data_IF_068843786584
#
_entry.id   IF_068843786584
#
_cell.length_a   1.000
_cell.length_b   1.000
_cell.length_c   1.000
_cell.angle_alpha   90.00
_cell.angle_beta   90.00
_cell.angle_gamma   90.00
#
_symmetry.space_group_name_H-M   'P 1'
#
loop_
_entity.id
_entity.type
_entity.pdbx_description
1 polymer ?
#
# COMPACT_ATOMS: atom_id res chain seq x y z
N UNK A 1 -35.47 13.37 9.54
CA UNK A 1 -36.39 12.43 10.67
C UNK A 1 -36.00 11.25 11.44
N UNK A 2 -36.26 11.46 12.66
CA UNK A 2 -35.57 10.45 13.58
C UNK A 2 -36.58 9.10 13.39
N UNK A 3 -35.73 8.53 13.47
CA UNK A 3 -35.63 7.19 14.16
C UNK A 3 -36.79 7.04 15.05
N UNK A 4 -38.12 5.99 14.50
CA UNK A 4 -39.16 5.17 15.62
C UNK A 4 -39.02 3.76 14.95
N UNK A 5 -38.52 3.17 15.80
CA UNK A 5 -38.93 1.62 16.17
C UNK A 5 -39.58 0.74 15.23
N UNK A 6 -38.51 -0.58 14.83
CA UNK A 6 -38.19 -1.43 16.06
C UNK A 6 -39.32 -2.24 16.59
N UNK A 7 -40.07 -2.73 16.61
CA UNK A 7 -40.48 -3.43 17.16
C UNK A 7 -41.24 -4.00 15.78
N UNK A 8 -40.59 -5.68 15.59
CA UNK A 8 -41.16 -6.66 15.18
C UNK A 8 -40.99 -7.40 16.64
N UNK A 9 -42.06 -8.01 16.74
CA UNK A 9 -42.76 -8.92 17.97
C UNK A 9 -42.20 -10.22 17.15
N UNK A 10 -41.61 -11.07 17.31
CA UNK A 10 -40.54 -12.32 16.88
C UNK A 10 -42.07 -13.26 18.07
N UNK A 11 -43.15 -13.18 17.02
CA UNK A 11 -43.90 -14.33 17.44
C UNK A 11 -43.61 -15.72 17.52
N UNK A 12 -42.74 -16.33 17.97
CA UNK A 12 -42.47 -17.52 18.46
C UNK A 12 -41.60 -18.15 19.32
N UNK A 13 -42.16 -18.75 20.29
CA UNK A 13 -42.42 -20.35 20.43
C UNK A 13 -42.66 -20.46 22.36
N UNK A 14 -42.93 -19.57 23.17
CA UNK A 14 -43.75 -19.57 24.40
C UNK A 14 -44.24 -18.25 25.08
N UNK A 15 -45.29 -17.95 25.89
CA UNK A 15 -45.23 -17.51 26.66
C UNK A 15 -44.10 -16.80 27.88
N UNK A 16 -43.26 -15.81 27.80
CA UNK A 16 -42.58 -15.27 28.91
C UNK A 16 -42.92 -15.20 30.25
N UNK A 17 -42.36 -15.67 30.91
CA UNK A 17 -42.27 -15.82 32.57
C UNK A 17 -42.82 -14.88 32.93
N UNK A 18 -42.76 -13.54 32.75
CA UNK A 18 -43.31 -12.33 33.45
C UNK A 18 -44.82 -11.87 32.63
N UNK A 19 -45.14 -12.67 31.65
CA UNK A 19 -46.73 -12.49 31.23
C UNK A 19 -47.63 -13.48 32.13
N UNK A 20 -48.88 -12.84 32.56
CA UNK A 20 -49.76 -13.70 33.37
C UNK A 20 -50.01 -15.00 32.09
N UNK A 21 -50.53 -15.69 32.98
CA UNK A 21 -51.31 -16.73 32.60
C UNK A 21 -52.94 -16.25 32.08
N UNK A 22 -53.51 -16.71 31.13
CA UNK A 22 -54.52 -16.67 30.51
C UNK A 22 -55.69 -16.86 31.60
N UNK A 23 -57.06 -15.56 32.07
CA UNK A 23 -57.66 -16.09 32.99
C UNK A 23 -58.42 -17.05 32.83
N UNK A 24 -58.82 -17.69 31.87
CA UNK A 24 -59.13 -19.44 31.22
C UNK A 24 -58.22 -20.37 31.81
N UNK A 25 -56.97 -20.56 32.09
CA UNK A 25 -56.24 -21.37 32.60
C UNK A 25 -55.89 -20.92 33.99
N UNK A 26 -56.68 -20.15 34.70
CA UNK A 26 -55.78 -19.86 35.95
C UNK A 26 -56.26 -20.75 37.16
N UNK A 27 -57.55 -21.46 36.66
CA UNK A 27 -58.83 -22.70 37.58
C UNK A 27 -58.71 -24.29 36.58
N UNK A 28 -57.58 -24.40 36.00
CA UNK A 28 -58.04 -25.44 34.99
C UNK A 28 -57.44 -26.16 34.94
N UNK A 29 -57.86 -27.42 35.90
CA UNK A 29 -57.49 -28.69 36.37
C UNK A 29 -57.13 -29.96 35.36
N UNK A 30 -56.05 -30.46 35.03
CA UNK A 30 -55.85 -31.28 34.15
C UNK A 30 -56.49 -32.47 34.24
N UNK A 31 -57.12 -33.13 33.72
CA UNK A 31 -58.16 -34.48 34.17
C UNK A 31 -57.38 -35.21 33.00
N UNK A 32 -56.92 -36.20 34.02
CA UNK A 32 -56.18 -37.56 33.36
C UNK A 32 -56.84 -38.07 32.60
N UNK A 33 -56.56 -38.76 31.41
CA UNK A 33 -56.93 -39.84 31.02
C UNK A 33 -57.39 -41.26 31.78
N UNK A 34 -58.42 -41.84 31.44
CA UNK A 34 -58.92 -43.38 32.06
C UNK A 34 -58.36 -44.26 30.88
N UNK A 35 -57.42 -44.77 31.89
CA UNK A 35 -56.34 -45.93 31.32
C UNK A 35 -56.46 -47.14 31.30
N UNK A 36 -56.24 -48.08 30.52
CA UNK A 36 -57.05 -49.81 31.11
C UNK A 36 -55.47 -50.09 31.63
N UNK A 37 -55.70 -50.54 32.54
CA UNK A 37 -54.48 -51.18 33.65
C UNK A 37 -53.46 -51.71 32.55
N UNK A 38 -54.35 -53.23 32.33
CA UNK A 38 -53.61 -53.99 32.01
C UNK A 38 -52.30 -53.70 30.56
N UNK A 39 -53.36 -52.84 29.54
CA UNK A 39 -52.65 -51.89 28.83
C UNK A 39 -51.15 -50.87 29.40
N UNK A 40 -51.26 -50.55 30.44
CA UNK A 40 -50.52 -49.91 31.11
C UNK A 40 -49.30 -50.74 31.37
N UNK A 41 -49.57 -51.42 31.71
CA UNK A 41 -48.32 -52.52 32.52
C UNK A 41 -47.53 -53.41 31.64
N UNK A 42 -48.34 -53.12 30.20
CA UNK A 42 -47.89 -54.19 29.47
C UNK A 42 -46.79 -52.75 28.47
N UNK A 43 -47.31 -51.68 28.23
CA UNK A 43 -46.12 -50.53 27.79
C UNK A 43 -45.34 -50.36 29.16
N UNK A 44 -45.57 -50.41 30.11
CA UNK A 44 -44.49 -50.39 31.03
C UNK A 44 -43.15 -51.33 30.64
N UNK A 45 -43.67 -52.57 30.89
CA UNK A 45 -43.07 -53.70 29.98
C UNK A 45 -41.95 -53.27 29.16
N UNK A 46 -43.04 -52.98 27.89
CA UNK A 46 -42.10 -52.94 26.51
C UNK A 46 -41.52 -51.68 26.56
N UNK A 47 -41.81 -50.57 27.18
CA UNK A 47 -40.84 -49.28 27.49
C UNK A 47 -39.58 -49.53 28.33
N UNK A 48 -39.38 -50.46 29.36
CA UNK A 48 -38.52 -51.12 29.74
C UNK A 48 -37.83 -51.82 29.30
N UNK A 49 -37.72 -52.43 28.35
CA UNK A 49 -36.89 -53.60 27.47
C UNK A 49 -36.77 -52.60 26.56
N UNK A 50 -37.55 -51.48 25.71
CA UNK A 50 -36.89 -50.58 24.14
C UNK A 50 -35.68 -49.53 25.41
N UNK A 51 -36.17 -49.43 26.48
CA UNK A 51 -35.19 -48.05 27.05
C UNK A 51 -33.93 -48.40 27.29
N UNK A 52 -33.90 -50.45 27.88
CA UNK A 52 -32.51 -50.87 28.06
C UNK A 52 -31.78 -51.53 27.08
N UNK A 53 -32.50 -51.39 25.73
CA UNK A 53 -31.80 -52.12 24.49
C UNK A 53 -31.73 -51.13 23.67
N UNK A 54 -31.92 -49.71 23.89
CA UNK A 54 -31.23 -48.47 23.58
C UNK A 54 -30.16 -48.37 24.26
N UNK A 55 -30.39 -48.24 25.53
CA UNK A 55 -29.16 -48.06 26.51
C UNK A 55 -27.69 -48.69 26.29
N UNK A 56 -27.88 -49.87 25.63
CA UNK A 56 -26.90 -50.42 25.49
C UNK A 56 -25.98 -50.45 24.45
N UNK A 57 -27.21 -50.25 23.14
CA UNK A 57 -26.69 -49.42 22.01
C UNK A 57 -25.85 -48.18 21.92
N UNK A 58 -26.56 -47.33 22.71
CA UNK A 58 -26.11 -45.94 22.80
C UNK A 58 -24.23 -46.31 23.80
N UNK A 59 -24.54 -47.16 24.72
CA UNK A 59 -23.10 -47.56 25.31
C UNK A 59 -21.85 -47.76 24.37
N UNK A 60 -21.99 -48.80 23.67
CA UNK A 60 -21.99 -49.37 22.45
C UNK A 60 -20.65 -48.49 21.60
N UNK A 61 -22.01 -47.33 21.21
CA UNK A 61 -21.22 -46.16 19.95
C UNK A 61 -20.41 -45.36 21.43
N UNK A 62 -20.68 -44.61 22.06
CA UNK A 62 -19.82 -44.25 22.80
C UNK A 62 -18.29 -44.59 23.16
N UNK A 63 -18.05 -45.99 23.43
CA UNK A 63 -16.88 -46.75 23.32
C UNK A 63 -16.48 -46.69 22.31
N UNK A 64 -16.89 -47.00 20.90
CA UNK A 64 -16.54 -46.88 19.81
C UNK A 64 -15.90 -45.74 19.08
N UNK A 65 -16.57 -44.28 19.87
CA UNK A 65 -16.26 -42.75 19.22
C UNK A 65 -15.02 -42.84 20.15
N UNK A 66 -14.63 -43.17 21.58
CA UNK A 66 -13.51 -43.24 22.78
C UNK A 66 -12.49 -43.83 22.10
N UNK A 67 -12.83 -45.08 21.81
CA UNK A 67 -11.83 -45.65 20.90
C UNK A 67 -11.12 -44.76 19.79
N UNK A 68 -11.85 -44.75 18.76
CA UNK A 68 -11.13 -43.74 17.61
C UNK A 68 -10.47 -42.63 18.13
N UNK A 69 -10.97 -41.86 19.08
CA UNK A 69 -10.54 -40.40 19.92
C UNK A 69 -8.82 -41.02 19.96
N UNK A 70 -9.05 -42.26 21.24
CA UNK A 70 -7.81 -42.51 21.60
C UNK A 70 -6.27 -43.12 19.92
N UNK A 71 -7.02 -44.00 19.22
CA UNK A 71 -6.56 -44.24 17.97
C UNK A 71 -6.12 -42.44 16.92
N UNK A 72 -6.28 -41.74 17.01
CA UNK A 72 -6.16 -40.48 16.54
C UNK A 72 -5.16 -39.53 16.82
N UNK A 73 -4.80 -39.99 18.38
CA UNK A 73 -3.72 -39.26 18.82
C UNK A 73 -2.41 -40.41 18.23
N UNK A 74 -2.68 -41.57 18.04
CA UNK A 74 -1.12 -42.62 17.59
C UNK A 74 -0.91 -41.72 15.83
N UNK A 75 -1.77 -41.36 15.36
CA UNK A 75 -1.61 -41.53 13.49
C UNK A 75 -1.04 -39.82 13.30
N UNK A 76 -1.12 -39.16 14.46
CA UNK A 76 0.27 -37.70 14.21
C UNK A 76 1.29 -38.01 14.36
N UNK A 77 2.24 -37.59 13.58
CA UNK A 77 3.38 -38.05 13.67
C UNK A 77 4.08 -37.53 14.84
N UNK A 78 4.91 -38.38 15.49
CA UNK A 78 5.90 -37.66 16.58
C UNK A 78 6.17 -36.45 16.81
N UNK A 79 6.13 -35.46 17.39
CA UNK A 79 6.48 -33.88 17.19
C UNK A 79 7.82 -33.69 17.21
N UNK A 80 8.39 -34.61 17.80
CA UNK A 80 10.02 -34.74 17.75
C UNK A 80 10.14 -35.35 15.44
N UNK A 81 10.01 -35.59 15.20
CA UNK A 81 9.66 -35.92 13.91
C UNK A 81 9.46 -34.86 13.10
N UNK A 82 8.47 -33.96 13.49
CA UNK A 82 7.88 -32.31 12.61
C UNK A 82 8.49 -31.70 13.19
N UNK A 83 9.34 -31.42 14.58
CA UNK A 83 10.08 -30.55 14.49
C UNK A 83 11.49 -30.79 13.99
N UNK A 84 12.36 -31.61 13.61
CA UNK A 84 13.31 -31.99 13.06
C UNK A 84 13.29 -31.81 11.58
N UNK A 85 12.17 -32.33 11.35
CA UNK A 85 11.93 -31.94 9.49
C UNK A 85 11.73 -30.17 9.26
N UNK A 86 10.87 -29.60 10.16
CA UNK A 86 10.97 -28.43 10.21
C UNK A 86 12.36 -27.61 10.19
N UNK A 87 12.90 -27.90 11.17
CA UNK A 87 14.40 -27.52 11.34
C UNK A 87 15.40 -27.88 10.21
N UNK A 88 15.09 -28.39 9.54
CA UNK A 88 15.80 -29.12 8.12
C UNK A 88 15.19 -28.02 6.98
N UNK A 89 14.25 -27.84 6.92
CA UNK A 89 13.36 -27.19 6.05
C UNK A 89 14.07 -25.47 6.61
N UNK A 90 14.21 -24.93 7.52
CA UNK A 90 14.63 -23.51 8.05
C UNK A 90 16.68 -23.79 7.27
N UNK A 91 17.06 -25.10 7.68
CA UNK A 91 18.25 -24.79 7.26
C UNK A 91 18.46 -24.58 5.70
N UNK A 92 17.82 -25.46 5.14
CA UNK A 92 17.51 -24.83 3.48
C UNK A 92 17.39 -23.76 2.84
N UNK A 93 16.55 -23.34 3.93
CA UNK A 93 15.62 -21.67 3.44
C UNK A 93 16.78 -20.44 3.66
N UNK A 94 17.94 -21.10 4.91
CA UNK A 94 19.10 -19.89 5.32
C UNK A 94 20.11 -20.15 4.27
N UNK A 95 20.46 -21.54 3.96
CA UNK A 95 21.55 -21.77 2.47
C UNK A 95 20.79 -21.05 1.43
N UNK A 96 19.64 -20.80 0.78
CA UNK A 96 19.08 -20.39 -0.31
C UNK A 96 18.79 -18.53 -0.27
N UNK A 97 18.76 -18.19 1.20
CA UNK A 97 18.87 -16.68 1.63
C UNK A 97 20.55 -16.21 1.45
N UNK A 98 21.39 -16.91 1.75
CA UNK A 98 22.77 -16.58 1.71
C UNK A 98 23.10 -16.87 0.11
N UNK A 99 22.78 -17.71 -0.53
CA UNK A 99 23.11 -17.99 -2.41
C UNK A 99 22.31 -16.23 -2.66
N UNK A 100 21.57 -16.10 -2.31
CA UNK A 100 20.88 -14.87 -2.77
C UNK A 100 21.21 -13.69 -2.61
N UNK A 101 21.21 -13.55 -1.27
CA UNK A 101 22.18 -12.21 -0.42
C UNK A 101 23.62 -11.99 -1.65
N UNK A 102 24.65 -13.39 -1.62
CA UNK A 102 25.77 -12.72 -2.57
C UNK A 102 25.56 -12.23 -4.03
N UNK A 103 24.31 -13.15 -4.55
CA UNK A 103 23.84 -12.73 -6.42
C UNK A 103 23.46 -11.12 -6.08
N UNK A 104 22.39 -10.71 -4.93
CA UNK A 104 22.23 -9.13 -4.82
C UNK A 104 23.53 -7.95 -4.40
N UNK A 105 23.87 -8.72 -3.56
CA UNK A 105 25.33 -7.51 -3.42
C UNK A 105 26.49 -7.74 -4.64
N UNK A 106 26.71 -8.82 -5.57
CA UNK A 106 27.40 -8.21 -6.85
C UNK A 106 26.29 -7.59 -7.73
N UNK A 107 25.35 -7.96 -7.93
CA UNK A 107 24.45 -6.42 -8.76
C UNK A 107 24.51 -5.17 -7.77
N UNK A 108 24.16 -4.89 -6.86
CA UNK A 108 24.75 -3.82 -5.97
C UNK A 108 25.55 -2.98 -6.58
N UNK A 109 26.88 -3.71 -6.38
CA UNK A 109 27.99 -3.16 -6.44
C UNK A 109 27.97 -2.87 -8.07
N UNK A 110 28.17 -3.07 -8.95
CA UNK A 110 27.60 -3.27 -10.29
C UNK A 110 26.80 -1.83 -10.43
N UNK A 111 25.57 -1.67 -9.86
CA UNK A 111 24.91 -0.63 -9.92
C UNK A 111 25.82 0.58 -9.19
N UNK A 112 25.98 0.67 -7.79
CA UNK A 112 27.05 1.49 -7.84
C UNK A 112 28.16 1.65 -8.12
N UNK A 113 29.20 1.24 -9.17
CA UNK A 113 30.06 1.44 -10.16
C UNK A 113 29.71 2.80 -11.67
N UNK A 114 28.60 2.13 -11.57
CA UNK A 114 27.90 3.04 -12.90
C UNK A 114 27.37 4.14 -12.39
N UNK A 115 26.97 3.90 -11.27
CA UNK A 115 26.47 5.40 -10.42
C UNK A 115 27.85 6.43 -10.63
N UNK A 116 28.79 6.06 -9.60
CA UNK A 116 30.03 6.66 -9.83
C UNK A 116 30.62 7.07 -11.10
N UNK A 117 30.11 6.17 -12.43
CA UNK A 117 30.85 7.12 -13.63
C UNK A 117 29.97 7.79 -13.78
N UNK A 118 28.48 7.80 -13.58
CA UNK A 118 27.83 9.11 -14.01
C UNK A 118 27.97 10.23 -13.14
N UNK A 119 27.67 10.00 -11.88
CA UNK A 119 28.43 11.19 -11.35
C UNK A 119 29.62 12.19 -11.53
N UNK A 120 30.61 11.51 -11.95
CA UNK A 120 32.23 11.87 -12.47
C UNK A 120 31.76 12.48 -13.60
N UNK A 121 31.15 11.77 -14.99
CA UNK A 121 30.49 12.49 -16.35
C UNK A 121 29.52 13.99 -16.01
N UNK A 122 28.58 14.27 -15.10
CA UNK A 122 27.88 14.83 -14.58
C UNK A 122 28.80 16.08 -13.75
N UNK A 123 29.68 15.76 -13.24
CA UNK A 123 30.65 16.86 -12.45
C UNK A 123 31.84 17.39 -13.58
N UNK A 124 31.97 16.73 -14.29
CA UNK A 124 32.83 17.17 -15.64
C UNK A 124 32.65 18.47 -16.43
N UNK A 125 31.01 17.65 -16.98
CA UNK A 125 30.33 18.65 -17.82
C UNK A 125 30.12 20.24 -17.12
N UNK A 126 29.82 19.39 -15.73
CA UNK A 126 29.39 21.15 -15.19
C UNK A 126 30.61 22.10 -14.90
N UNK A 127 31.73 22.11 -14.49
CA UNK A 127 33.09 22.27 -14.57
C UNK A 127 33.51 23.10 -15.70
N UNK A 128 32.98 22.13 -16.93
CA UNK A 128 33.65 22.82 -18.37
C UNK A 128 32.34 23.74 -18.78
N UNK A 129 31.00 23.71 -18.27
CA UNK A 129 30.04 24.77 -18.61
C UNK A 129 29.86 26.13 -17.32
N UNK A 130 30.79 25.68 -16.48
CA UNK A 130 31.07 26.77 -15.48
C UNK A 130 32.42 27.73 -16.04
N UNK A 131 33.27 26.80 -16.56
CA UNK A 131 34.44 27.34 -16.99
C UNK A 131 34.29 28.69 -18.28
N UNK A 132 33.12 27.65 -19.33
CA UNK A 132 32.77 28.75 -20.50
C UNK A 132 32.17 29.90 -19.88
N UNK A 133 31.14 29.88 -18.86
CA UNK A 133 30.04 30.91 -17.92
C UNK A 133 30.65 31.76 -17.84
N UNK A 134 32.22 31.37 -16.51
CA UNK A 134 33.33 32.44 -16.52
C UNK A 134 33.85 33.46 -17.68
N UNK A 135 34.71 32.23 -18.52
CA UNK A 135 35.12 33.00 -19.82
C UNK A 135 34.11 34.13 -20.66
N UNK A 136 33.06 33.48 -20.76
CA UNK A 136 32.04 34.26 -21.43
C UNK A 136 31.47 35.75 -20.41
N UNK A 137 31.37 35.76 -19.95
CA UNK A 137 31.59 36.74 -18.57
C UNK A 137 32.52 37.96 -18.64
N UNK A 138 33.76 37.31 -18.40
CA UNK A 138 35.16 37.64 -18.43
C UNK A 138 35.29 38.93 -19.63
N UNK A 139 34.76 38.16 -20.94
CA UNK A 139 34.95 38.47 -22.31
C UNK A 139 33.85 39.85 -21.98
N UNK A 140 32.86 39.71 -21.75
CA UNK A 140 31.77 40.97 -21.77
C UNK A 140 31.98 41.85 -20.73
N UNK A 141 32.85 41.72 -19.77
CA UNK A 141 33.42 42.44 -18.87
C UNK A 141 34.33 44.07 -19.50
N UNK A 142 35.09 42.79 -20.38
CA UNK A 142 36.21 43.23 -21.33
C UNK A 142 35.90 44.14 -22.07
N UNK A 143 34.63 43.72 -22.60
CA UNK A 143 33.85 44.58 -23.94
C UNK A 143 33.56 46.21 -23.04
N UNK A 144 32.79 45.46 -21.89
CA UNK A 144 32.36 47.07 -21.62
C UNK A 144 33.35 48.13 -20.99
N UNK A 145 34.46 47.42 -20.56
CA UNK A 145 35.62 48.11 -20.21
C UNK A 145 36.00 49.09 -21.18
N UNK A 146 36.30 48.47 -22.36
CA UNK A 146 36.24 49.20 -23.82
C UNK A 146 35.45 49.99 -23.71
N UNK A 147 33.76 49.64 -23.62
CA UNK A 147 33.20 50.90 -24.09
C UNK A 147 33.02 52.05 -23.47
N UNK A 148 33.45 51.56 -21.84
CA UNK A 148 33.26 52.40 -21.13
C UNK A 148 34.34 54.04 -21.10
N UNK A 149 35.50 53.56 -21.66
CA UNK A 149 36.35 54.71 -22.27
C UNK A 149 35.68 55.35 -23.31
N UNK A 150 34.86 55.64 -23.69
CA UNK A 150 34.27 56.09 -25.04
C UNK A 150 32.88 56.70 -24.68
N UNK A 151 32.84 56.92 -23.17
CA UNK A 151 32.04 57.32 -22.53
C UNK A 151 31.91 59.31 -22.39
N UNK A 152 30.94 60.12 -22.13
CA UNK A 152 31.68 60.97 -21.84
C UNK A 152 31.19 61.40 -20.45
N UNK A 153 32.36 62.25 -19.67
CA UNK A 153 32.37 62.35 -18.48
C UNK A 153 31.84 63.56 -18.59
N UNK A 154 31.39 63.99 -17.42
CA UNK A 154 30.72 65.34 -16.81
C UNK A 154 31.44 66.74 -17.50
N UNK A 155 32.53 66.95 -17.57
CA UNK A 155 33.79 67.40 -17.50
C UNK A 155 33.79 68.27 -19.60
N UNK A 156 33.42 66.99 -20.46
CA UNK A 156 33.59 67.09 -21.96
C UNK A 156 32.55 67.02 -22.41
N UNK A 157 31.21 67.45 -21.24
CA UNK A 157 29.82 67.11 -21.81
C UNK A 157 29.64 68.35 -22.82
N UNK A 158 29.74 69.28 -23.02
CA UNK A 158 29.81 70.91 -23.75
C UNK A 158 30.70 71.05 -25.58
N UNK A 159 31.37 70.14 -25.08
CA UNK A 159 32.51 69.78 -26.40
C UNK A 159 31.76 68.19 -27.44
N UNK A 160 31.19 67.21 -26.65
CA UNK A 160 30.69 66.34 -27.14
C UNK A 160 29.43 66.98 -27.71
N UNK A 161 28.61 67.59 -26.92
CA UNK A 161 27.33 68.46 -27.53
C UNK A 161 28.00 68.89 -29.00
N UNK A 162 28.88 69.57 -29.14
CA UNK A 162 29.18 70.96 -30.51
C UNK A 162 29.83 69.72 -31.79
N UNK A 163 30.39 68.79 -30.97
CA UNK A 163 30.68 68.06 -32.17
C UNK A 163 29.41 67.38 -33.01
N UNK A 164 28.98 67.06 -31.61
CA UNK A 164 27.58 66.16 -32.26
C UNK A 164 26.89 66.85 -33.19
N UNK A 165 26.36 68.22 -32.77
CA UNK A 165 25.97 69.30 -33.64
C UNK A 165 26.68 68.96 -34.98
N UNK A 166 27.61 69.44 -35.22
CA UNK A 166 28.75 69.55 -36.24
C UNK A 166 28.73 67.84 -37.39
N UNK A 167 29.09 66.76 -36.79
CA UNK A 167 28.95 65.57 -37.21
C UNK A 167 27.59 65.04 -37.56
N UNK A 168 26.10 65.14 -37.78
CA UNK A 168 25.17 64.35 -38.25
C UNK A 168 25.43 62.88 -38.80
N UNK A 169 25.35 62.17 -38.29
CA UNK A 169 25.85 60.44 -38.68
C UNK A 169 23.99 59.89 -38.47
N UNK A 170 24.31 59.44 -40.10
CA UNK A 170 22.60 58.69 -40.66
C UNK A 170 22.56 57.04 -40.25
N UNK A 171 21.79 56.48 -39.58
CA UNK A 171 21.62 55.63 -39.15
C UNK A 171 20.97 54.61 -40.65
N UNK A 172 20.93 55.49 -41.60
CA UNK A 172 19.56 54.97 -42.41
C UNK A 172 20.44 54.02 -43.75
N UNK A 173 19.67 52.74 -43.51
CA UNK A 173 20.44 51.60 -44.77
C UNK A 173 18.95 50.78 -45.21
N UNK A 174 19.07 50.78 -46.86
CA UNK A 174 18.09 49.59 -47.38
C UNK A 174 18.32 47.92 -47.37
N UNK A 175 17.88 46.81 -47.35
CA UNK A 175 18.25 45.71 -47.08
C UNK A 175 17.63 45.31 -48.53
N UNK A 176 18.24 44.35 -49.54
CA UNK A 176 17.54 43.96 -50.99
C UNK A 176 17.29 42.61 -50.20
N UNK A 177 15.86 41.58 -51.39
CA UNK A 177 15.76 40.37 -50.99
C UNK A 177 16.81 38.93 -51.08
N UNK A 178 17.79 39.75 -51.59
CA UNK A 178 19.37 39.19 -51.64
C UNK A 178 20.23 39.08 -50.14
N UNK A 179 19.71 39.92 -49.04
CA UNK A 179 20.47 40.23 -47.66
C UNK A 179 21.52 41.71 -47.76
N UNK A 180 21.70 42.39 -49.52
CA UNK A 180 22.35 43.28 -49.69
C UNK A 180 21.97 44.67 -49.04
N UNK A 181 22.98 44.89 -48.19
CA UNK A 181 22.80 46.27 -47.27
C UNK A 181 23.48 47.54 -48.61
N UNK A 182 22.54 48.26 -48.55
CA UNK A 182 22.74 49.53 -49.29
C UNK A 182 22.78 51.06 -48.23
N UNK A 183 23.76 51.93 -47.67
CA UNK A 183 23.54 52.68 -46.89
C UNK A 183 24.32 54.29 -48.00
N UNK A 184 23.18 55.00 -47.26
CA UNK A 184 22.93 56.33 -47.98
C UNK A 184 24.27 57.07 -47.59
N UNK A 185 24.33 58.43 -48.66
CA UNK A 185 25.29 59.13 -49.26
C UNK A 185 26.39 60.04 -48.28
N UNK A 186 26.13 59.77 -46.89
CA UNK A 186 27.01 60.36 -46.05
C UNK A 186 27.10 59.75 -44.89
N UNK A 187 28.01 58.83 -44.71
CA UNK A 187 28.39 58.33 -43.28
C UNK A 187 30.03 58.90 -42.92
#
# INVERSE_FOLDING_TARGET
LKSWTGLQFVRWRRKPRWLPMAQSRYNKEPVRRQEDPEEKDEMMRLFNIYRTQYKSFRRFLAAEVEAKSAQASVLTMAPEVEEAEMRHCLEINAQWNEKIAAIRNKRLQEEQDVEKELILERLEAKKLREETRKQLAEEKVKREIDRSKNFIPREKLEEAIEQALANPVDFNFAIDLKMNIYRGRTT
#
